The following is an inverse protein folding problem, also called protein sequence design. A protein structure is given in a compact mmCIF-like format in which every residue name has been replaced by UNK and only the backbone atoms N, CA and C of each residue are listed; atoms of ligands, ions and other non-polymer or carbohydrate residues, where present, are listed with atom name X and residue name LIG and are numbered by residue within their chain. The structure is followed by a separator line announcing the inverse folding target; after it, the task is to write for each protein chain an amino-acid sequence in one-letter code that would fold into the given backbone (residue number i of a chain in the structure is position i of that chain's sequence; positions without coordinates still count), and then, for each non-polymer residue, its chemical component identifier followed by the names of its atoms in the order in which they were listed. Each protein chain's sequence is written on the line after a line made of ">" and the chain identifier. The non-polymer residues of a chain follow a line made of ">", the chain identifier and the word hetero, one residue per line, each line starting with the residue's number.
data_IF_162141614730
#
_entry.id   IF_162141614730
#
_cell.length_a   1.000
_cell.length_b   1.000
_cell.length_c   1.000
_cell.angle_alpha   90.00
_cell.angle_beta   90.00
_cell.angle_gamma   90.00
#
_symmetry.space_group_name_H-M   'P 1'
#
loop_
_entity.id
_entity.type
_entity.pdbx_description
1 polymer ?
#
# COMPACT_ATOMS: atom_id res chain seq x y z
N UNK A 1 -33.24 11.79 36.02
CA UNK A 1 -32.85 10.69 35.95
C UNK A 1 -31.78 10.64 36.82
N UNK A 2 -31.91 8.99 37.51
CA UNK A 2 -31.35 8.50 38.20
C UNK A 2 -29.46 8.47 38.39
N UNK A 3 -28.35 8.56 39.37
CA UNK A 3 -26.97 8.59 38.56
C UNK A 3 -26.46 7.56 37.90
N UNK A 4 -26.72 6.24 37.84
CA UNK A 4 -27.08 4.49 37.32
C UNK A 4 -27.42 5.36 35.78
N UNK A 5 -29.10 5.62 35.38
CA UNK A 5 -29.24 6.09 34.43
C UNK A 5 -28.63 6.96 33.43
N UNK A 6 -27.77 8.52 34.41
CA UNK A 6 -26.70 9.15 33.42
C UNK A 6 -25.47 8.19 32.92
N UNK A 7 -24.90 7.64 33.97
CA UNK A 7 -23.83 6.73 33.89
C UNK A 7 -23.88 5.49 32.29
N UNK A 8 -24.88 5.26 32.31
CA UNK A 8 -25.10 4.16 31.44
C UNK A 8 -25.65 5.31 29.73
N UNK A 9 -25.44 6.19 29.89
CA UNK A 9 -25.24 6.94 28.86
C UNK A 9 -23.80 6.72 28.01
N UNK A 10 -23.13 6.66 28.85
CA UNK A 10 -21.76 5.72 28.55
C UNK A 10 -21.35 5.26 27.26
N UNK A 11 -22.52 4.42 27.12
CA UNK A 11 -22.13 3.22 26.16
C UNK A 11 -22.84 3.61 24.70
N UNK A 12 -23.42 5.20 24.80
CA UNK A 12 -23.31 5.66 23.53
C UNK A 12 -22.19 6.68 23.28
N UNK A 13 -21.78 6.92 23.89
CA UNK A 13 -20.36 7.71 23.48
C UNK A 13 -19.26 6.82 23.58
N UNK A 14 -19.06 5.59 23.69
CA UNK A 14 -18.17 4.67 23.58
C UNK A 14 -18.44 4.05 22.11
N UNK A 15 -20.13 3.66 21.99
CA UNK A 15 -20.26 3.86 20.44
C UNK A 15 -19.53 4.68 19.57
N UNK A 16 -19.93 5.84 19.80
CA UNK A 16 -19.64 6.99 18.85
C UNK A 16 -17.85 7.41 18.77
N UNK A 17 -17.54 6.89 19.74
CA UNK A 17 -15.86 7.37 19.91
C UNK A 17 -15.34 6.16 18.91
N UNK A 18 -16.05 4.66 18.89
CA UNK A 18 -15.31 3.87 18.02
C UNK A 18 -15.88 3.82 16.82
N UNK A 19 -17.27 4.82 16.62
CA UNK A 19 -17.76 4.76 15.37
C UNK A 19 -16.65 6.16 14.35
N UNK A 20 -16.40 6.51 15.19
CA UNK A 20 -15.57 7.94 14.58
C UNK A 20 -14.09 7.21 14.13
N UNK A 21 -13.10 6.70 15.49
CA UNK A 21 -12.04 5.87 15.21
C UNK A 21 -12.03 5.13 13.63
N UNK A 22 -13.74 4.17 13.34
CA UNK A 22 -13.86 3.46 12.51
C UNK A 22 -13.39 4.17 11.05
N UNK A 23 -14.49 5.66 11.11
CA UNK A 23 -14.66 6.69 10.10
C UNK A 23 -13.00 7.26 9.71
N UNK A 24 -12.34 7.31 10.60
CA UNK A 24 -10.79 8.13 10.58
C UNK A 24 -10.03 7.08 9.30
N UNK A 25 -10.53 5.41 9.93
CA UNK A 25 -8.92 4.61 9.30
C UNK A 25 -10.10 4.29 7.69
N UNK A 26 -11.43 4.96 7.59
CA UNK A 26 -12.27 4.54 6.17
C UNK A 26 -11.67 6.20 5.48
N UNK A 27 -11.72 6.97 6.28
CA UNK A 27 -10.94 8.29 5.34
C UNK A 27 -10.05 8.49 5.00
N UNK A 28 -9.10 8.13 5.94
CA UNK A 28 -7.33 8.46 5.51
C UNK A 28 -6.55 7.95 4.29
N UNK A 29 -7.19 7.26 3.76
CA UNK A 29 -6.61 7.10 2.46
C UNK A 29 -7.44 8.05 0.93
N UNK A 30 -8.50 7.57 1.08
CA UNK A 30 -9.43 8.27 -0.11
C UNK A 30 -9.41 9.98 -0.03
N UNK A 31 -9.24 10.11 1.70
CA UNK A 31 -8.88 11.67 1.46
C UNK A 31 -8.07 12.17 1.43
N UNK A 32 -6.89 11.44 0.98
CA UNK A 32 -5.30 11.62 0.22
C UNK A 32 -5.98 11.80 -1.47
N UNK A 33 -6.80 10.96 -1.63
CA UNK A 33 -6.73 10.15 -3.03
C UNK A 33 -7.76 11.26 -3.84
N UNK A 34 -8.76 12.02 -3.08
CA UNK A 34 -10.01 12.81 -3.69
C UNK A 34 -9.26 14.28 -3.34
N UNK A 35 -7.77 14.57 -2.86
CA UNK A 35 -6.96 15.96 -2.35
C UNK A 35 -7.46 16.47 -1.30
N UNK A 36 -8.58 16.30 -0.44
CA UNK A 36 -8.91 16.78 1.17
C UNK A 36 -7.88 17.14 1.25
N UNK A 37 -6.75 16.47 1.74
CA UNK A 37 -5.82 16.15 2.53
C UNK A 37 -4.40 15.46 2.06
N UNK A 38 -2.87 15.78 2.24
CA UNK A 38 -2.13 15.68 2.21
C UNK A 38 -1.67 13.55 2.91
N UNK A 39 -1.11 13.26 2.34
CA UNK A 39 -0.84 11.46 2.57
C UNK A 39 -0.44 11.46 4.06
N UNK A 40 0.24 12.15 4.60
CA UNK A 40 0.91 12.37 5.64
C UNK A 40 -0.50 12.30 6.83
N UNK A 41 -1.30 13.71 6.86
CA UNK A 41 -2.35 13.75 7.47
C UNK A 41 -2.99 11.81 7.73
N UNK A 42 -3.42 11.60 6.12
CA UNK A 42 -3.72 10.03 6.52
C UNK A 42 -3.33 9.62 7.75
N UNK A 43 -1.91 9.13 7.25
CA UNK A 43 -1.39 8.20 8.18
C UNK A 43 -1.20 8.74 9.43
N UNK A 44 -1.63 10.09 9.75
CA UNK A 44 -1.92 10.61 11.11
C UNK A 44 -2.85 10.31 11.63
N UNK A 45 -3.81 10.07 11.22
CA UNK A 45 -5.32 9.87 11.23
C UNK A 45 -5.30 8.12 11.78
N UNK A 46 -4.61 7.74 10.76
CA UNK A 46 -4.15 6.45 11.48
C UNK A 46 -3.37 5.38 12.41
N UNK A 47 -2.94 6.67 12.89
CA UNK A 47 -1.98 6.42 14.23
C UNK A 47 -3.28 6.22 15.17
N UNK A 48 -3.58 7.26 15.93
CA UNK A 48 -4.96 7.41 16.54
C UNK A 48 -6.04 6.39 16.29
N UNK A 49 -6.51 5.48 15.30
CA UNK A 49 -7.41 4.67 15.17
C UNK A 49 -7.21 3.97 16.32
N UNK A 50 -6.22 3.28 16.75
CA UNK A 50 -6.20 2.03 17.51
C UNK A 50 -6.28 2.35 19.01
N UNK A 51 -6.17 3.96 19.63
CA UNK A 51 -6.47 4.45 20.76
C UNK A 51 -7.67 4.89 20.63
N UNK A 52 -8.10 5.32 20.15
CA UNK A 52 -9.31 5.85 19.91
C UNK A 52 -10.37 4.74 20.13
N UNK A 53 -10.06 3.68 19.54
CA UNK A 53 -10.37 2.40 19.15
C UNK A 53 -10.94 1.66 20.70
N UNK A 54 -9.90 1.42 21.66
CA UNK A 54 -9.07 1.03 23.03
C UNK A 54 -9.78 2.16 23.80
N UNK A 55 -10.26 3.20 23.75
CA UNK A 55 -10.73 4.03 24.51
C UNK A 55 -12.32 3.98 24.34
N UNK A 56 -12.51 3.84 23.00
CA UNK A 56 -14.19 3.43 22.79
C UNK A 56 -14.79 2.40 23.12
N UNK A 57 -14.15 1.34 23.35
CA UNK A 57 -14.35 -0.12 23.86
C UNK A 57 -14.09 -0.13 25.54
N UNK A 58 -13.35 0.58 26.26
CA UNK A 58 -13.18 0.62 27.56
C UNK A 58 -14.52 1.38 28.06
N UNK A 59 -14.63 2.83 27.06
CA UNK A 59 -15.78 3.44 27.74
C UNK A 59 -17.41 2.37 27.40
N UNK A 60 -17.16 2.00 26.75
CA UNK A 60 -18.53 0.65 25.87
C UNK A 60 -18.90 0.13 27.03
N UNK A 61 -17.99 -0.36 27.39
CA UNK A 61 -17.85 -1.92 28.78
C UNK A 61 -18.20 -1.07 29.90
N UNK A 62 -17.52 0.23 30.29
CA UNK A 62 -17.94 1.14 31.68
C UNK A 62 -19.34 1.12 31.46
N UNK A 63 -20.07 1.71 30.38
CA UNK A 63 -21.18 2.23 30.24
C UNK A 63 -22.43 0.96 30.17
N UNK A 64 -21.65 0.15 29.87
CA UNK A 64 -22.81 -1.33 30.00
C UNK A 64 -23.03 -1.95 31.14
N UNK A 65 -21.89 -1.66 31.83
CA UNK A 65 -22.02 -2.39 33.42
C UNK A 65 -23.26 -1.73 33.82
N UNK A 66 -23.41 -0.28 33.87
CA UNK A 66 -24.35 0.17 34.06
C UNK A 66 -25.81 0.34 33.44
N UNK A 67 -25.67 0.07 32.29
CA UNK A 67 -26.72 -0.15 31.49
C UNK A 67 -27.64 -1.71 31.70
N UNK A 68 -26.77 -3.02 32.30
CA UNK A 68 -27.28 -4.17 32.89
C UNK A 68 -28.11 -4.02 33.96
N UNK A 69 -27.47 -3.59 35.18
CA UNK A 69 -27.68 -3.10 36.37
C UNK A 69 -28.73 -2.21 36.21
N UNK A 70 -29.35 -1.38 35.02
CA UNK A 70 -30.82 -0.63 35.05
C UNK A 70 -31.74 -1.09 33.93
N UNK A 71 -31.10 -2.33 33.29
CA UNK A 71 -32.07 -3.43 32.37
C UNK A 71 -32.71 -2.50 31.27
N UNK A 72 -31.03 -1.84 30.69
CA UNK A 72 -31.66 -0.45 29.60
C UNK A 72 -30.66 -1.37 28.50
N UNK A 73 -31.95 -2.52 27.66
CA UNK A 73 -31.54 -3.37 26.82
C UNK A 73 -30.61 -2.53 24.90
N UNK A 74 -31.33 -1.62 25.08
CA UNK A 74 -30.77 -0.49 23.95
C UNK A 74 -29.41 0.08 24.13
N UNK A 75 -28.96 0.64 25.56
CA UNK A 75 -27.68 0.88 25.96
C UNK A 75 -26.63 -0.07 25.88
N UNK A 76 -27.06 -1.79 26.57
CA UNK A 76 -26.67 -2.89 26.44
C UNK A 76 -26.00 -3.44 24.88
N UNK A 77 -26.93 -3.14 24.08
CA UNK A 77 -26.57 -3.19 22.69
C UNK A 77 -25.53 -2.49 21.64
N UNK A 78 -25.69 -0.99 22.08
CA UNK A 78 -24.96 0.01 22.11
C UNK A 78 -23.31 -0.18 22.49
N UNK A 79 -23.51 -0.90 23.83
CA UNK A 79 -22.02 -0.65 24.81
C UNK A 79 -21.43 -2.22 24.24
N UNK A 80 -22.16 -3.49 23.60
CA UNK A 80 -21.72 -4.57 23.27
C UNK A 80 -20.95 -4.48 21.59
N UNK A 81 -22.26 -3.18 20.83
CA UNK A 81 -21.36 -2.69 20.04
C UNK A 81 -19.91 -2.49 19.50
N UNK A 82 -20.16 -1.36 20.65
CA UNK A 82 -18.74 -0.60 20.94
C UNK A 82 -17.68 -1.22 21.23
N UNK A 83 -17.86 -1.59 22.04
CA UNK A 83 -16.41 -2.55 22.67
C UNK A 83 -16.24 -3.94 21.36
N UNK A 84 -16.97 -4.74 20.55
CA UNK A 84 -16.46 -5.45 19.58
C UNK A 84 -16.03 -4.81 18.46
N UNK A 85 -16.36 -3.25 18.32
CA UNK A 85 -15.67 -2.27 16.81
C UNK A 85 -14.41 -2.16 17.73
N UNK A 86 -14.43 -1.50 18.56
CA UNK A 86 -12.90 -0.94 19.94
C UNK A 86 -12.27 -1.88 19.61
N UNK A 87 -12.48 -3.36 19.88
CA UNK A 87 -11.64 -4.42 19.78
C UNK A 87 -11.27 -4.87 18.83
N UNK A 88 -11.44 -4.61 17.48
CA UNK A 88 -10.97 -4.52 16.23
C UNK A 88 -9.78 -3.46 15.68
N UNK A 89 -10.17 -2.11 16.21
CA UNK A 89 -9.69 -0.96 15.38
C UNK A 89 -8.65 -0.96 16.47
N UNK A 90 -8.78 -1.76 18.04
CA UNK A 90 -7.07 -1.75 18.97
C UNK A 90 -6.01 -2.73 18.11
N UNK A 91 -6.80 -3.45 17.20
CA UNK A 91 -5.53 -4.03 16.63
C UNK A 91 -4.59 -3.63 15.36
N UNK A 92 -4.99 -2.61 15.34
CA UNK A 92 -4.52 -1.94 13.53
C UNK A 92 -2.94 -1.53 14.15
N UNK A 93 -2.57 -1.02 14.99
CA UNK A 93 -1.29 -0.92 15.20
C UNK A 93 -0.38 -2.26 14.86
N UNK A 94 -1.00 -2.93 15.44
CA UNK A 94 -0.10 -4.64 15.71
C UNK A 94 -0.16 -4.68 14.19
N UNK A 95 -1.38 -4.51 13.40
CA UNK A 95 -1.27 -5.66 11.94
C UNK A 95 -0.38 -4.61 11.62
N UNK A 96 0.18 -3.45 11.69
CA UNK A 96 0.84 -2.49 10.81
C UNK A 96 2.02 -2.14 11.44
N UNK A 97 2.47 -2.77 12.51
CA UNK A 97 3.67 -2.97 12.82
C UNK A 97 4.37 -4.25 12.56
N UNK A 98 3.46 -5.89 12.23
CA UNK A 98 3.69 -6.66 11.70
C UNK A 98 4.42 -6.55 10.23
N UNK A 99 3.60 -5.53 9.38
CA UNK A 99 3.68 -5.52 8.12
C UNK A 99 4.97 -4.93 7.86
N UNK A 100 5.56 -3.60 8.58
CA UNK A 100 6.88 -3.23 9.02
C UNK A 100 7.47 -4.26 9.50
N UNK A 101 7.65 -5.03 9.96
CA UNK A 101 8.69 -6.14 10.56
C UNK A 101 8.90 -6.98 9.27
N UNK A 102 8.12 -7.29 8.90
CA UNK A 102 7.87 -8.24 7.67
C UNK A 102 8.54 -7.58 6.26
N UNK A 103 8.82 -6.66 6.40
CA UNK A 103 9.10 -5.97 4.54
C UNK A 103 10.63 -4.90 5.41
N UNK A 104 11.39 -4.61 4.08
CA UNK A 104 12.48 -3.69 4.17
C UNK A 104 12.06 -2.45 4.60
N UNK A 105 12.65 -1.51 4.79
CA UNK A 105 12.32 0.13 4.66
C UNK A 105 12.80 0.53 3.41
N UNK A 106 12.50 0.19 2.36
CA UNK A 106 12.46 0.33 1.06
C UNK A 106 11.33 0.64 0.31
N UNK A 107 11.70 1.41 -0.50
CA UNK A 107 10.14 2.13 -1.39
C UNK A 107 10.62 2.16 -3.33
N UNK A 108 11.61 0.70 -3.43
CA UNK A 108 12.30 0.63 -4.85
C UNK A 108 12.28 -0.70 -4.67
N UNK A 109 12.04 -1.15 -6.21
CA UNK A 109 12.25 -3.39 -6.17
C UNK A 109 12.95 -3.33 -8.04
N UNK A 110 13.77 -3.36 -7.91
CA UNK A 110 14.40 -3.85 -9.34
C UNK A 110 15.27 -5.55 -9.41
N UNK A 111 14.10 -6.05 -10.72
CA UNK A 111 14.57 -7.11 -10.95
C UNK A 111 16.51 -7.53 -11.16
N UNK A 112 17.33 -6.11 -11.87
CA UNK A 112 18.39 -6.20 -11.71
C UNK A 112 18.62 -4.96 -10.87
N UNK A 113 19.54 -5.38 -9.85
CA UNK A 113 19.84 -4.28 -9.10
C UNK A 113 20.88 -3.79 -9.19
N UNK A 114 22.20 -4.54 -10.53
CA UNK A 114 23.71 -4.59 -10.91
C UNK A 114 23.80 -3.37 -11.61
N UNK A 115 22.04 -3.60 -12.59
CA UNK A 115 22.36 -2.36 -13.87
C UNK A 115 20.79 -2.40 -14.38
N UNK A 116 20.23 -1.70 -12.83
CA UNK A 116 18.84 -1.24 -13.04
C UNK A 116 18.95 -0.66 -14.29
N UNK A 117 17.52 -0.56 -14.94
CA UNK A 117 16.49 0.02 -15.92
C UNK A 117 16.59 1.87 -15.24
N UNK A 118 16.69 3.05 -16.13
CA UNK A 118 16.72 4.27 -15.79
C UNK A 118 15.70 4.76 -16.53
N UNK A 119 14.93 5.63 -15.58
CA UNK A 119 13.42 6.17 -16.02
C UNK A 119 14.33 7.38 -16.61
N UNK A 120 13.36 7.26 -17.76
CA UNK A 120 12.99 8.68 -18.83
C UNK A 120 12.35 9.42 -19.21
N UNK A 121 11.23 9.06 -19.31
CA UNK A 121 9.33 9.51 -19.29
C UNK A 121 9.22 9.87 -18.09
N UNK A 122 8.86 9.03 -16.97
CA UNK A 122 8.51 9.08 -15.79
C UNK A 122 9.59 10.89 -15.48
N UNK A 123 10.54 11.18 -15.24
CA UNK A 123 11.35 12.23 -14.68
C UNK A 123 10.35 13.20 -14.57
N UNK A 124 9.65 13.83 -16.12
CA UNK A 124 8.96 15.06 -16.16
C UNK A 124 7.61 14.86 -15.26
N UNK A 125 7.63 13.74 -14.93
CA UNK A 125 5.98 13.40 -14.34
C UNK A 125 6.37 12.96 -12.64
N UNK A 126 7.37 12.69 -12.28
CA UNK A 126 7.64 12.95 -10.81
C UNK A 126 7.97 14.42 -10.66
N UNK A 127 8.74 14.86 -11.35
CA UNK A 127 8.50 16.68 -11.26
C UNK A 127 7.70 17.43 -11.16
N UNK A 128 6.36 17.14 -12.12
CA UNK A 128 5.08 17.83 -12.02
C UNK A 128 4.83 17.30 -11.26
N UNK A 129 4.58 16.06 -10.12
CA UNK A 129 4.17 15.70 -9.40
C UNK A 129 4.53 15.61 -7.77
N UNK A 130 5.74 16.71 -7.87
CA UNK A 130 6.30 16.85 -7.12
C UNK A 130 6.75 16.07 -5.50
N UNK A 131 7.59 14.74 -6.52
CA UNK A 131 7.77 13.55 -5.92
C UNK A 131 9.01 13.87 -4.90
N UNK A 132 8.67 13.20 -4.03
CA UNK A 132 9.87 12.95 -2.70
C UNK A 132 10.96 12.40 -2.89
N UNK A 133 10.50 11.21 -3.40
CA UNK A 133 11.70 10.63 -3.58
C UNK A 133 12.68 10.70 -4.91
N UNK A 134 14.07 10.94 -5.33
CA UNK A 134 14.74 11.03 -6.39
C UNK A 134 14.47 10.17 -7.01
N UNK A 135 14.33 9.97 -8.56
CA UNK A 135 14.05 9.17 -9.80
C UNK A 135 15.87 7.97 -9.70
N UNK A 136 16.49 8.11 -9.66
CA UNK A 136 18.05 7.30 -9.32
C UNK A 136 17.80 6.34 -8.44
N UNK A 137 18.49 5.30 -9.19
CA UNK A 137 18.25 3.88 -8.11
C UNK A 137 19.20 4.05 -6.87
N UNK A 138 18.50 3.75 -5.95
CA UNK A 138 19.21 3.30 -5.15
C UNK A 138 20.13 2.40 -4.04
N UNK A 139 21.05 2.13 -4.91
CA UNK A 139 22.36 1.07 -4.27
C UNK A 139 22.27 0.70 -3.03
N UNK A 140 22.26 1.56 -2.05
CA UNK A 140 21.80 0.87 -0.69
C UNK A 140 20.58 0.06 -0.46
N UNK A 141 19.69 0.39 -0.85
CA UNK A 141 18.44 -0.81 -1.59
C UNK A 141 18.73 -2.71 -1.65
N UNK A 142 19.65 -2.70 -2.54
CA UNK A 142 20.18 -3.93 -3.08
C UNK A 142 20.10 -5.07 -2.24
N UNK A 143 21.35 -4.98 -0.87
CA UNK A 143 21.33 -5.93 0.23
C UNK A 143 19.81 -6.15 0.84
N UNK A 144 19.23 -5.36 0.84
CA UNK A 144 18.16 -5.77 1.69
C UNK A 144 16.99 -5.92 0.85
N UNK A 145 17.15 -5.80 -0.59
CA UNK A 145 16.25 -6.63 -1.28
C UNK A 145 16.79 -7.58 -1.19
N UNK A 146 17.59 -7.91 -1.90
CA UNK A 146 18.18 -9.45 -2.45
C UNK A 146 17.96 -10.26 -0.82
N UNK A 147 18.16 -9.43 0.17
CA UNK A 147 17.72 -10.57 1.32
C UNK A 147 16.73 -10.85 1.76
N UNK A 148 15.78 -9.53 1.75
CA UNK A 148 14.16 -9.90 1.71
C UNK A 148 12.95 -10.79 0.40
N UNK A 149 13.61 -10.77 -0.72
CA UNK A 149 12.99 -10.50 -1.69
C UNK A 149 14.05 -11.52 -2.79
N UNK A 150 14.47 -12.59 -2.70
CA UNK A 150 15.89 -13.51 -3.09
C UNK A 150 14.76 -13.96 -4.50
N UNK A 151 13.39 -13.94 -4.94
CA UNK A 151 12.85 -14.93 -5.83
C UNK A 151 12.64 -13.43 -6.55
N UNK A 152 12.81 -12.46 -7.02
CA UNK A 152 12.64 -11.00 -7.35
C UNK A 152 14.00 -11.30 -8.49
N UNK A 153 13.96 -12.06 -9.56
CA UNK A 153 14.79 -12.02 -10.44
C UNK A 153 14.16 -11.49 -11.93
N UNK A 154 15.79 -11.03 -13.21
CA UNK A 154 15.01 -10.84 -14.74
C UNK A 154 14.53 -12.16 -14.88
N UNK A 155 13.31 -11.82 -16.03
CA UNK A 155 12.44 -13.04 -16.80
C UNK A 155 13.07 -13.34 -18.03
N UNK A 156 12.90 -14.86 -18.47
CA UNK A 156 13.12 -14.80 -19.64
C UNK A 156 12.12 -15.19 -20.92
N UNK A 157 12.32 -14.47 -21.69
CA UNK A 157 11.24 -14.79 -23.10
C UNK A 157 11.65 -15.35 -24.30
N UNK A 158 11.27 -16.41 -25.03
CA UNK A 158 11.63 -17.00 -25.78
C UNK A 158 10.97 -15.94 -27.04
N UNK A 159 11.18 -16.55 -28.26
CA UNK A 159 10.64 -15.55 -29.57
C UNK A 159 11.60 -14.52 -30.17
N UNK A 160 11.49 -13.50 -30.95
CA UNK A 160 11.66 -12.26 -31.70
C UNK A 160 12.11 -11.44 -30.17
N UNK A 161 12.54 -10.08 -30.33
CA UNK A 161 12.35 -8.88 -29.49
C UNK A 161 11.25 -8.23 -29.27
N UNK A 162 10.70 -8.46 -31.18
CA UNK A 162 9.34 -7.45 -31.09
C UNK A 162 8.49 -8.37 -30.44
N UNK A 163 8.17 -9.78 -30.62
CA UNK A 163 7.20 -10.59 -29.74
C UNK A 163 7.16 -10.08 -28.04
N UNK A 164 8.41 -10.56 -27.87
CA UNK A 164 9.23 -10.48 -26.37
C UNK A 164 8.64 -8.56 -25.76
N UNK A 165 8.76 -7.75 -26.25
CA UNK A 165 8.37 -6.26 -26.34
C UNK A 165 6.51 -6.05 -26.09
N UNK A 166 6.06 -6.68 -27.12
CA UNK A 166 4.76 -6.75 -27.43
C UNK A 166 3.75 -7.59 -26.05
N UNK A 167 4.88 -9.03 -25.78
CA UNK A 167 4.23 -9.00 -25.09
C UNK A 167 4.34 -8.80 -23.19
N UNK A 168 5.28 -7.70 -23.20
CA UNK A 168 5.87 -7.32 -22.10
C UNK A 168 4.99 -6.03 -22.00
N UNK A 169 4.40 -5.41 -22.81
CA UNK A 169 3.60 -4.35 -23.33
C UNK A 169 2.63 -4.61 -22.83
N UNK A 170 1.73 -5.97 -23.27
CA UNK A 170 0.47 -6.32 -23.04
C UNK A 170 0.24 -6.79 -21.90
N UNK A 171 1.40 -7.29 -21.11
CA UNK A 171 1.41 -8.01 -19.62
C UNK A 171 1.00 -6.53 -18.60
N UNK A 172 2.00 -5.40 -18.87
CA UNK A 172 1.87 -4.13 -18.22
C UNK A 172 0.47 -3.40 -18.60
N UNK A 173 -0.28 -3.56 -19.94
CA UNK A 173 -1.76 -2.54 -20.14
C UNK A 173 -2.66 -3.97 -19.50
N UNK A 174 -2.72 -5.03 -19.10
CA UNK A 174 -3.71 -6.20 -18.51
C UNK A 174 -3.30 -6.11 -17.08
N UNK A 175 -2.28 -5.20 -16.26
CA UNK A 175 -2.35 -4.95 -15.10
C UNK A 175 -3.13 -4.24 -14.55
N UNK A 176 -3.74 -3.39 -15.61
CA UNK A 176 -3.82 -1.78 -15.76
C UNK A 176 -3.45 -0.25 -15.27
N UNK A 177 -2.10 -1.27 -15.44
CA UNK A 177 -0.71 0.79 -15.36
C UNK A 177 -1.06 1.43 -16.25
N UNK A 178 -0.83 2.73 -16.38
CA UNK A 178 -1.26 3.50 -17.18
C UNK A 178 0.32 3.51 -17.82
N UNK A 179 0.38 3.43 -19.17
CA UNK A 179 1.79 3.58 -20.01
C UNK A 179 1.77 5.11 -20.46
N UNK A 180 2.82 5.66 -20.12
CA UNK A 180 3.70 6.68 -20.22
C UNK A 180 4.46 7.01 -21.26
N UNK A 181 5.06 5.82 -21.10
CA UNK A 181 6.06 5.91 -22.68
C UNK A 181 6.16 4.42 -22.95
N UNK A 182 6.19 3.92 -24.53
CA UNK A 182 6.78 2.93 -25.13
C UNK A 182 7.32 3.41 -26.13
N UNK A 183 8.74 2.63 -26.38
CA UNK A 183 9.74 2.81 -27.16
C UNK A 183 10.30 1.31 -27.35
N UNK A 184 9.62 0.82 -28.49
CA UNK A 184 10.09 -0.89 -29.67
C UNK A 184 11.37 -0.69 -29.38
N UNK A 185 12.20 0.24 -30.28
CA UNK A 185 14.05 -0.11 -30.99
C UNK A 185 14.69 0.25 -29.57
N UNK A 186 14.60 0.97 -28.71
CA UNK A 186 15.36 0.75 -27.15
C UNK A 186 15.04 -0.75 -26.46
N UNK A 187 13.77 -1.38 -26.67
CA UNK A 187 12.61 -2.24 -25.58
C UNK A 187 12.46 -1.37 -24.18
N UNK A 188 12.51 -0.02 -24.27
CA UNK A 188 11.78 0.24 -23.52
C UNK A 188 10.09 0.97 -22.90
N UNK A 189 9.86 0.09 -21.77
CA UNK A 189 8.55 0.59 -21.37
C UNK A 189 8.74 1.31 -20.03
N UNK A 190 7.73 2.56 -20.11
CA UNK A 190 7.75 3.41 -18.66
C UNK A 190 6.03 3.29 -18.46
N UNK A 191 5.84 2.98 -17.55
CA UNK A 191 4.43 3.10 -17.20
C UNK A 191 3.93 3.29 -14.91
N UNK A 192 2.72 4.25 -15.10
CA UNK A 192 2.46 4.53 -13.79
C UNK A 192 1.38 3.28 -12.87
N UNK A 193 2.12 2.86 -11.91
CA UNK A 193 0.85 2.14 -11.19
C UNK A 193 0.17 2.99 -10.24
N UNK A 194 -0.91 3.04 -9.72
CA UNK A 194 -1.57 3.90 -8.91
C UNK A 194 -2.07 2.73 -7.75
N UNK A 195 -1.79 2.99 -6.58
CA UNK A 195 -2.44 1.88 -5.39
C UNK A 195 -3.79 2.63 -5.59
N UNK A 196 -4.56 1.45 -4.56
CA UNK A 196 -5.82 1.64 -4.85
C UNK A 196 -6.41 2.30 -3.65
N UNK A 197 -6.13 2.19 -2.18
CA UNK A 197 -6.24 2.70 -1.31
C UNK A 197 -6.27 4.48 -1.23
N UNK A 198 -4.65 4.67 -1.54
CA UNK A 198 -3.78 6.29 -1.12
C UNK A 198 -4.25 6.68 -2.60
N UNK A 199 -4.48 6.03 -3.54
CA UNK A 199 -3.60 6.49 -4.97
C UNK A 199 -2.56 7.21 -4.84
N UNK A 200 -1.33 6.70 -4.02
CA UNK A 200 0.00 6.87 -4.03
C UNK A 200 0.26 6.45 -5.75
N UNK A 201 1.15 7.05 -6.55
CA UNK A 201 1.78 6.80 -8.14
C UNK A 201 3.07 6.63 -7.49
N UNK A 202 3.77 5.27 -8.09
CA UNK A 202 4.78 4.44 -8.37
C UNK A 202 5.24 4.25 -9.64
N UNK A 203 6.26 4.71 -10.33
CA UNK A 203 6.60 4.83 -11.76
C UNK A 203 7.00 3.57 -11.91
N UNK A 204 6.99 2.72 -13.02
CA UNK A 204 7.78 1.28 -13.46
C UNK A 204 8.25 1.49 -14.64
N UNK A 205 9.77 0.90 -14.85
CA UNK A 205 10.05 0.73 -15.86
C UNK A 205 10.57 -0.65 -16.12
N UNK A 206 10.01 -0.80 -17.38
CA UNK A 206 10.27 -2.27 -17.95
C UNK A 206 11.75 -1.85 -19.45
N UNK A 207 12.77 -2.52 -19.06
CA UNK A 207 13.59 -3.38 -20.16
C UNK A 207 13.64 -4.61 -21.14
N UNK A 208 13.17 -4.44 -22.28
CA UNK A 208 13.46 -5.65 -22.95
C UNK A 208 14.84 -5.65 -24.13
N UNK A 209 15.32 -7.03 -23.38
CA UNK A 209 16.62 -6.87 -24.35
C UNK A 209 16.86 -8.40 -24.70
N UNK A 210 17.78 -8.42 -25.96
CA UNK A 210 18.30 -9.53 -26.54
C UNK A 210 19.60 -9.93 -25.84
N UNK A 211 19.58 -11.47 -24.77
CA UNK A 211 20.45 -12.12 -24.14
C UNK A 211 20.65 -13.66 -24.74
N UNK A 212 21.25 -13.64 -25.73
CA UNK A 212 22.20 -14.76 -26.39
C UNK A 212 20.91 -15.30 -27.39
N UNK A 213 20.28 -16.16 -27.28
CA UNK A 213 18.46 -16.82 -28.24
C UNK A 213 17.52 -16.49 -27.26
N UNK A 214 17.66 -15.88 -26.02
CA UNK A 214 16.41 -15.32 -25.22
C UNK A 214 16.48 -13.91 -25.29
N UNK A 215 15.07 -13.54 -24.97
CA UNK A 215 15.00 -11.94 -24.54
C UNK A 215 14.60 -11.70 -23.08
N UNK A 216 15.83 -11.15 -22.15
CA UNK A 216 16.05 -10.69 -20.93
C UNK A 216 14.58 -9.60 -20.63
N UNK A 217 13.84 -9.24 -19.67
CA UNK A 217 12.83 -8.65 -19.06
C UNK A 217 13.42 -8.35 -17.68
N UNK A 218 14.07 -6.90 -17.66
CA UNK A 218 14.36 -6.38 -16.29
C UNK A 218 13.36 -5.43 -15.97
N UNK A 219 12.55 -5.81 -14.34
CA UNK A 219 11.61 -4.49 -14.06
C UNK A 219 11.85 -4.00 -12.80
N UNK A 220 11.63 -2.30 -13.52
CA UNK A 220 12.07 -1.77 -11.56
C UNK A 220 10.78 -0.70 -11.58
N UNK A 221 10.52 -0.86 -10.19
CA UNK A 221 9.23 -0.06 -9.86
C UNK A 221 9.73 0.92 -8.55
N UNK A 222 9.37 2.30 -8.55
CA UNK A 222 9.23 2.93 -7.29
C UNK A 222 8.64 4.11 -7.45
N UNK A 223 8.50 3.98 -5.95
CA UNK A 223 7.55 4.90 -5.01
C UNK A 223 8.01 6.64 -5.19
N UNK A 224 7.14 7.62 -5.82
CA UNK A 224 6.98 8.75 -5.66
C UNK A 224 7.16 9.19 -4.17
N UNK A 225 6.65 8.94 -2.97
CA UNK A 225 6.43 9.27 -1.83
C UNK A 225 7.04 7.93 -1.04
N UNK A 226 6.83 8.81 0.29
CA UNK A 226 7.35 7.94 1.60
C UNK A 226 8.55 7.02 1.29
N UNK A 227 9.10 6.64 2.70
CA UNK A 227 10.85 5.96 2.75
C UNK A 227 10.08 4.37 2.93
N UNK A 228 9.39 3.98 3.33
CA UNK A 228 8.77 2.50 3.08
C UNK A 228 7.52 2.02 2.12
N UNK A 229 7.78 1.49 1.47
CA UNK A 229 6.43 1.04 0.48
C UNK A 229 5.60 -0.27 1.16
N UNK A 230 6.15 -0.64 2.29
CA UNK A 230 5.47 -1.91 3.13
C UNK A 230 5.09 -3.35 2.21
N UNK A 231 5.99 -3.22 0.82
CA UNK A 231 6.54 -4.58 0.30
C UNK A 231 5.41 -4.39 -0.99
N UNK A 232 4.99 -3.13 -1.30
CA UNK A 232 3.84 -2.91 -2.33
C UNK A 232 4.27 -2.92 -3.82
N UNK A 233 6.13 -2.60 -4.28
CA UNK A 233 6.59 -2.46 -5.07
C UNK A 233 6.82 -4.54 -5.54
N UNK A 234 7.27 -4.65 -4.55
CA UNK A 234 7.50 -6.44 -4.61
C UNK A 234 6.58 -7.00 -5.03
N UNK A 235 5.47 -6.97 -4.23
CA UNK A 235 4.33 -7.22 -4.62
C UNK A 235 3.88 -7.03 -6.47
N UNK A 236 4.02 -6.04 -6.33
CA UNK A 236 3.37 -5.53 -7.90
C UNK A 236 4.54 -5.82 -9.18
N UNK A 237 6.10 -6.07 -8.54
CA UNK A 237 6.54 -7.13 -9.66
C UNK A 237 6.86 -8.21 -9.69
N UNK A 238 6.52 -8.86 -8.74
CA UNK A 238 6.02 -10.31 -8.60
C UNK A 238 4.83 -10.96 -9.57
N UNK A 239 3.63 -10.02 -9.49
CA UNK A 239 2.86 -9.89 -9.89
C UNK A 239 2.43 -9.62 -11.62
N UNK A 240 3.52 -8.72 -11.87
CA UNK A 240 4.41 -8.82 -13.56
C UNK A 240 4.84 -10.09 -13.82
N UNK A 241 5.72 -10.30 -13.34
CA UNK A 241 6.38 -11.54 -13.86
C UNK A 241 5.18 -12.55 -13.87
N UNK A 242 4.48 -12.72 -13.00
CA UNK A 242 3.59 -13.91 -13.69
C UNK A 242 2.99 -13.68 -14.58
N UNK A 243 2.43 -12.32 -14.46
CA UNK A 243 1.63 -12.11 -15.73
C UNK A 243 2.17 -12.25 -17.28
N UNK A 244 3.60 -12.07 -17.06
CA UNK A 244 4.43 -11.89 -18.06
C UNK A 244 4.83 -13.82 -18.85
N UNK A 245 4.64 -14.62 -17.28
CA UNK A 245 4.71 -16.17 -18.26
C UNK A 245 5.84 -16.29 -18.61
N UNK A 246 6.94 -15.91 -18.14
CA UNK A 246 8.64 -15.95 -18.45
C UNK A 246 9.28 -17.27 -17.48
N UNK A 247 10.27 -17.74 -17.84
CA UNK A 247 11.15 -18.70 -17.10
C UNK A 247 11.81 -17.87 -15.98
N UNK A 248 11.84 -18.11 -14.74
CA UNK A 248 12.99 -17.18 -14.25
C UNK A 248 14.32 -18.05 -14.66
N UNK A 249 15.39 -16.59 -14.54
CA UNK A 249 16.80 -17.40 -14.68
C UNK A 249 17.15 -18.82 -13.78
#
# INVERSE_FOLDING_TARGET
>A
MGFQQRLSLLSYLGLILTLAAGLMLLVSGPGHRLGLWHWRTGFWLMTWVGTAGMWGALISVAGGLFAIIGARKKRTAAALAGAVIGFFLMGWPTLRQQRLAANPRIHEVSTDTEKPPQFQAALDLRKKAGADNPPEYNAKFAPLQKKAFPDIQPAYLQGTPKEAFERALAAARGMGWEIVASDPESGRIEAVATTFWYGFKDDVIIRVQREGERNRVDVRSKSRVGGSDFGTNAKRVRAYLKALGGKKS
#
